data_IF_683962696659
#
_entry.id   IF_683962696659
#
_cell.length_a   1.000
_cell.length_b   1.000
_cell.length_c   1.000
_cell.angle_alpha   90.00
_cell.angle_beta   90.00
_cell.angle_gamma   90.00
#
_symmetry.space_group_name_H-M   'P 1'
#
loop_
_entity.id
_entity.type
_entity.pdbx_description
1 polymer ?
#
# COMPACT_ATOMS: atom_id res chain seq x y z
N UNK A 1 -16.48 -3.10 -39.31
CA UNK A 1 -15.67 -3.84 -39.46
C UNK A 1 -14.72 -4.70 -38.70
N UNK A 2 -15.62 -5.16 -37.82
CA UNK A 2 -15.04 -5.45 -35.98
C UNK A 2 -14.09 -6.64 -36.40
N UNK A 3 -12.93 -6.33 -36.02
CA UNK A 3 -12.00 -7.48 -35.77
C UNK A 3 -12.12 -8.07 -34.46
N UNK A 4 -12.55 -9.57 -34.58
CA UNK A 4 -12.87 -10.46 -34.12
C UNK A 4 -11.73 -10.83 -32.82
N UNK A 5 -12.29 -10.63 -31.64
CA UNK A 5 -11.40 -11.01 -30.60
C UNK A 5 -11.08 -12.36 -30.68
N UNK A 6 -9.28 -12.85 -30.57
CA UNK A 6 -9.15 -13.98 -30.14
C UNK A 6 -8.72 -14.54 -29.12
N UNK A 7 -9.93 -14.94 -28.39
CA UNK A 7 -10.19 -15.49 -26.91
C UNK A 7 -9.58 -16.75 -27.63
N UNK A 8 -8.06 -17.47 -27.22
CA UNK A 8 -7.38 -19.09 -27.37
C UNK A 8 -8.65 -19.71 -26.48
N UNK A 9 -9.51 -20.54 -26.59
CA UNK A 9 -9.83 -21.53 -25.73
C UNK A 9 -8.94 -22.24 -25.16
N UNK A 10 -9.38 -22.81 -23.83
CA UNK A 10 -8.47 -23.50 -23.22
C UNK A 10 -8.47 -25.35 -24.10
N UNK A 11 -7.26 -24.87 -24.80
CA UNK A 11 -5.97 -25.83 -24.56
C UNK A 11 -4.95 -25.80 -24.13
N UNK A 12 -5.09 -27.42 -23.09
CA UNK A 12 -3.81 -27.74 -22.50
C UNK A 12 -2.51 -27.54 -23.34
N UNK A 13 -2.16 -26.21 -23.98
CA UNK A 13 -0.44 -26.25 -24.69
C UNK A 13 0.25 -27.27 -23.51
N UNK A 14 1.05 -27.64 -24.20
CA UNK A 14 2.44 -28.32 -23.37
C UNK A 14 3.19 -26.99 -23.56
N UNK A 15 3.72 -27.07 -22.41
CA UNK A 15 4.57 -25.89 -22.51
C UNK A 15 6.12 -25.99 -23.07
N UNK A 16 6.28 -24.88 -24.02
CA UNK A 16 7.54 -25.16 -24.87
C UNK A 16 7.80 -23.99 -24.73
N UNK A 17 9.28 -23.62 -25.38
CA UNK A 17 10.50 -22.80 -25.16
C UNK A 17 9.48 -20.86 -26.56
N UNK A 18 8.64 -21.33 -27.28
CA UNK A 18 7.81 -20.84 -28.03
C UNK A 18 6.57 -20.22 -27.37
N UNK A 19 6.06 -20.96 -26.41
CA UNK A 19 5.08 -20.53 -26.00
C UNK A 19 5.67 -19.71 -24.61
N UNK A 20 6.64 -19.45 -23.59
CA UNK A 20 7.40 -19.18 -22.67
C UNK A 20 7.82 -17.49 -23.53
N UNK A 21 8.58 -17.75 -24.77
CA UNK A 21 8.82 -16.56 -25.29
C UNK A 21 7.22 -15.68 -26.31
N UNK A 22 6.15 -16.06 -26.16
CA UNK A 22 5.33 -15.92 -26.63
C UNK A 22 4.55 -14.65 -25.16
N UNK A 23 4.57 -15.38 -23.97
CA UNK A 23 4.29 -14.40 -23.05
C UNK A 23 5.58 -13.39 -23.14
N UNK A 24 7.12 -13.63 -22.97
CA UNK A 24 7.64 -12.87 -23.10
C UNK A 24 7.26 -11.80 -23.71
N UNK A 25 7.18 -11.76 -24.94
CA UNK A 25 6.69 -10.91 -25.99
C UNK A 25 5.61 -10.39 -25.76
N UNK A 26 4.16 -10.98 -25.21
CA UNK A 26 3.13 -10.36 -24.78
C UNK A 26 3.26 -9.15 -23.21
N UNK A 27 4.57 -9.80 -22.02
CA UNK A 27 4.61 -8.99 -21.45
C UNK A 27 5.40 -7.43 -21.48
N UNK A 28 6.52 -7.54 -22.45
CA UNK A 28 6.83 -6.39 -22.92
C UNK A 28 5.67 -5.32 -23.93
N UNK A 29 5.15 -5.78 -24.34
CA UNK A 29 4.34 -4.76 -25.35
C UNK A 29 3.23 -4.30 -24.70
N UNK A 30 2.51 -4.71 -23.96
CA UNK A 30 0.91 -4.53 -23.21
C UNK A 30 1.54 -3.55 -21.65
N UNK A 31 1.26 -2.44 -21.55
CA UNK A 31 1.56 -2.07 -20.15
C UNK A 31 0.55 -2.75 -19.14
N UNK A 32 -0.88 -3.78 -19.78
CA UNK A 32 -1.12 -4.57 -18.73
C UNK A 32 -0.64 -6.15 -18.42
N UNK A 33 -1.17 -6.49 -17.91
CA UNK A 33 -0.72 -8.00 -17.28
C UNK A 33 -1.30 -8.97 -18.00
N UNK A 34 -0.81 -10.06 -19.08
CA UNK A 34 -0.86 -10.59 -19.78
C UNK A 34 -1.85 -11.99 -19.14
N UNK A 35 -2.96 -12.43 -19.72
CA UNK A 35 -3.83 -13.69 -18.81
C UNK A 35 -2.99 -14.66 -19.10
N UNK A 36 -2.57 -15.43 -17.92
CA UNK A 36 -1.67 -16.77 -17.93
C UNK A 36 -3.07 -18.10 -17.47
N UNK A 37 -2.29 -19.35 -17.76
CA UNK A 37 -3.05 -19.98 -17.14
C UNK A 37 -3.10 -20.26 -15.80
N UNK A 38 -3.63 -20.74 -14.62
CA UNK A 38 -3.19 -20.99 -12.99
C UNK A 38 -2.10 -21.83 -12.96
N UNK A 39 -2.41 -22.57 -14.09
CA UNK A 39 -0.70 -24.06 -13.52
C UNK A 39 0.49 -23.51 -14.42
N UNK A 40 0.58 -22.18 -15.49
CA UNK A 40 1.59 -21.86 -16.07
C UNK A 40 2.86 -21.78 -15.76
N UNK A 41 3.03 -21.73 -14.11
CA UNK A 41 4.48 -21.66 -13.40
C UNK A 41 4.98 -23.12 -13.15
N UNK A 42 3.85 -23.59 -12.65
CA UNK A 42 4.18 -24.83 -12.51
C UNK A 42 4.49 -25.87 -13.78
N UNK A 43 3.91 -25.95 -15.10
CA UNK A 43 3.93 -26.64 -16.27
C UNK A 43 5.85 -26.07 -16.42
N UNK A 44 5.94 -24.75 -16.45
CA UNK A 44 6.95 -23.81 -17.11
C UNK A 44 8.02 -24.72 -15.90
N UNK A 45 7.91 -25.01 -14.77
CA UNK A 45 8.96 -25.80 -13.89
C UNK A 45 9.36 -27.06 -14.02
N UNK A 46 7.84 -28.08 -14.36
CA UNK A 46 8.12 -29.18 -15.01
C UNK A 46 8.99 -29.58 -16.52
N UNK A 47 8.74 -28.49 -17.26
CA UNK A 47 9.15 -28.44 -18.62
C UNK A 47 11.08 -28.31 -18.82
N UNK A 48 10.97 -26.81 -17.41
CA UNK A 48 12.73 -26.85 -17.19
C UNK A 48 13.24 -28.06 -16.59
N UNK A 49 12.97 -28.93 -15.91
CA UNK A 49 13.04 -30.06 -14.94
C UNK A 49 13.83 -31.20 -16.12
N UNK A 50 12.50 -31.39 -17.20
CA UNK A 50 12.88 -32.30 -18.03
C UNK A 50 14.04 -31.87 -18.65
N UNK A 51 14.16 -30.62 -19.39
CA UNK A 51 15.14 -30.14 -20.17
C UNK A 51 16.88 -29.99 -19.26
N UNK A 52 16.41 -29.74 -17.81
CA UNK A 52 17.84 -29.97 -17.15
C UNK A 52 18.05 -31.14 -17.08
N UNK A 53 17.62 -32.02 -16.66
CA UNK A 53 17.95 -33.61 -16.70
C UNK A 53 18.05 -34.21 -17.93
N UNK A 54 17.82 -33.66 -19.22
CA UNK A 54 18.44 -34.12 -20.98
C UNK A 54 19.41 -33.66 -20.85
N UNK A 55 20.24 -32.77 -20.74
CA UNK A 55 21.59 -32.15 -20.67
C UNK A 55 22.35 -32.70 -19.68
N UNK A 56 21.58 -32.96 -18.73
CA UNK A 56 22.78 -33.61 -18.03
C UNK A 56 23.09 -35.18 -18.39
N UNK A 57 21.95 -35.51 -18.70
CA UNK A 57 21.92 -36.97 -19.08
C UNK A 57 23.23 -37.39 -20.39
N UNK A 58 22.94 -36.27 -21.22
CA UNK A 58 23.45 -36.13 -22.25
C UNK A 58 25.15 -35.54 -22.40
N UNK A 59 25.35 -34.77 -21.25
CA UNK A 59 26.65 -33.63 -21.10
C UNK A 59 26.69 -33.09 -22.84
N UNK A 60 25.62 -32.68 -22.90
CA UNK A 60 25.56 -32.21 -24.51
C UNK A 60 25.55 -30.81 -23.81
N UNK A 61 27.01 -29.39 -24.60
CA UNK A 61 26.70 -27.96 -23.99
C UNK A 61 25.76 -27.04 -24.48
N UNK A 62 25.36 -27.69 -25.79
CA UNK A 62 24.08 -27.08 -26.78
C UNK A 62 22.77 -27.40 -25.71
N UNK A 63 22.33 -28.42 -25.10
CA UNK A 63 21.20 -28.09 -24.40
C UNK A 63 21.40 -27.54 -22.84
N UNK A 64 22.56 -27.36 -22.81
CA UNK A 64 22.79 -26.71 -21.19
C UNK A 64 22.77 -25.42 -21.69
N UNK A 65 22.85 -25.00 -22.67
CA UNK A 65 22.66 -23.18 -23.29
C UNK A 65 21.28 -22.98 -23.81
N UNK A 66 20.53 -24.05 -23.72
CA UNK A 66 18.88 -24.23 -24.23
C UNK A 66 18.56 -23.58 -22.88
N UNK A 67 18.88 -24.32 -21.79
CA UNK A 67 18.57 -24.30 -20.11
C UNK A 67 18.81 -23.28 -20.01
N UNK A 68 19.63 -22.84 -19.90
CA UNK A 68 20.40 -21.36 -19.36
C UNK A 68 19.36 -19.91 -20.28
N UNK A 69 19.08 -19.95 -21.54
CA UNK A 69 18.15 -19.13 -22.34
C UNK A 69 16.77 -18.75 -21.30
N UNK A 70 16.71 -19.96 -21.43
CA UNK A 70 15.13 -21.16 -20.86
C UNK A 70 14.45 -20.08 -19.76
N UNK A 71 15.75 -19.84 -18.86
CA UNK A 71 15.91 -20.01 -17.98
C UNK A 71 15.84 -17.62 -17.62
N UNK A 72 16.61 -17.54 -18.34
CA UNK A 72 17.11 -15.95 -18.09
C UNK A 72 15.13 -15.56 -19.01
N UNK A 73 14.81 -16.21 -19.74
CA UNK A 73 13.37 -15.51 -20.70
C UNK A 73 12.25 -15.58 -19.53
N UNK A 74 12.50 -16.74 -18.60
CA UNK A 74 11.42 -16.75 -17.29
C UNK A 74 11.60 -15.58 -16.38
N UNK A 75 12.96 -15.36 -16.21
CA UNK A 75 13.26 -14.45 -14.59
C UNK A 75 13.01 -13.33 -15.72
N UNK A 76 12.92 -12.78 -17.09
CA UNK A 76 12.83 -11.83 -17.84
C UNK A 76 10.94 -11.62 -17.57
N UNK A 77 10.12 -11.98 -17.40
CA UNK A 77 8.85 -12.41 -17.58
C UNK A 77 8.37 -12.23 -16.18
N UNK A 78 8.70 -12.45 -15.16
CA UNK A 78 8.90 -12.34 -13.57
C UNK A 78 9.23 -10.93 -13.31
N UNK A 79 10.23 -10.39 -13.62
CA UNK A 79 10.80 -9.04 -13.46
C UNK A 79 9.77 -8.16 -13.72
N UNK A 80 9.26 -8.28 -15.18
CA UNK A 80 8.24 -7.61 -15.76
C UNK A 80 6.98 -7.74 -15.15
N UNK A 81 6.67 -8.31 -15.11
CA UNK A 81 5.29 -8.67 -14.43
C UNK A 81 5.18 -8.16 -12.63
N UNK A 82 6.38 -8.63 -11.93
CA UNK A 82 6.66 -7.74 -10.75
C UNK A 82 6.07 -6.38 -10.83
N UNK A 83 6.78 -5.56 -11.92
CA UNK A 83 7.00 -4.54 -12.22
C UNK A 83 5.40 -3.80 -12.20
N UNK A 84 4.84 -4.86 -12.86
CA UNK A 84 3.57 -4.51 -13.37
C UNK A 84 2.66 -4.32 -12.27
N UNK A 85 2.84 -5.14 -11.36
CA UNK A 85 2.29 -5.14 -10.13
C UNK A 85 2.40 -4.04 -9.19
N UNK A 86 3.59 -4.04 -8.99
CA UNK A 86 4.13 -2.31 -8.30
C UNK A 86 2.97 -1.42 -8.92
N UNK A 87 3.41 -1.32 -9.77
CA UNK A 87 2.73 0.03 -10.60
C UNK A 87 1.39 -0.09 -10.29
N UNK A 88 0.55 -1.41 -10.56
CA UNK A 88 -0.75 -1.07 -10.74
C UNK A 88 -1.41 -1.25 -8.97
N UNK A 89 -0.36 -1.31 -7.74
CA UNK A 89 -0.98 -1.28 -6.61
C UNK A 89 -0.73 0.17 -6.33
N UNK A 90 0.05 1.11 -6.93
CA UNK A 90 0.51 2.53 -6.99
C UNK A 90 -0.67 3.11 -6.79
N UNK A 91 -1.72 2.85 -8.25
CA UNK A 91 -3.01 2.96 -8.89
C UNK A 91 -3.83 2.86 -7.81
N UNK A 92 -3.86 1.37 -7.69
CA UNK A 92 -5.28 0.74 -7.22
C UNK A 92 -5.21 1.11 -5.19
N UNK A 93 -4.42 1.59 -4.84
CA UNK A 93 -4.39 2.43 -3.75
C UNK A 93 -5.04 3.77 -3.70
N UNK A 94 -5.13 4.48 -5.06
CA UNK A 94 -5.59 5.74 -5.01
C UNK A 94 -7.43 5.62 -5.75
N UNK A 95 -7.25 4.53 -6.66
CA UNK A 95 -8.78 4.33 -7.64
C UNK A 95 -9.58 3.40 -6.69
N UNK A 96 -8.90 2.07 -6.18
CA UNK A 96 -9.71 0.94 -5.70
C UNK A 96 -9.90 0.22 -6.39
N UNK A 97 -9.46 0.54 -7.67
CA UNK A 97 -9.63 -0.45 -8.82
C UNK A 97 -8.41 -1.50 -9.20
N UNK A 98 -8.54 -2.85 -8.62
CA UNK A 98 -7.52 -4.27 -8.98
C UNK A 98 -7.04 -4.38 -10.69
N UNK A 99 -6.16 -4.45 -10.41
CA UNK A 99 -5.74 -5.48 -12.32
C UNK A 99 -6.32 -6.53 -12.55
N UNK A 100 -6.40 -6.92 -13.05
CA UNK A 100 -7.06 -7.85 -14.44
C UNK A 100 -5.73 -8.74 -14.25
N UNK A 101 -5.66 -10.85 -14.14
CA UNK A 101 -5.16 -11.53 -15.06
C UNK A 101 -3.34 -11.59 -14.10
N UNK A 102 -4.14 -10.98 -12.56
CA UNK A 102 -3.14 -11.57 -11.85
C UNK A 102 -3.61 -13.27 -11.68
N UNK A 103 -2.18 -14.31 -10.88
CA UNK A 103 -2.32 -15.47 -10.79
C UNK A 103 -2.71 -15.50 -9.22
N UNK A 104 -3.09 -16.52 -8.70
CA UNK A 104 -3.61 -16.45 -6.96
C UNK A 104 -2.37 -16.18 -6.33
N UNK A 105 -1.24 -16.41 -6.31
CA UNK A 105 0.08 -16.59 -5.89
C UNK A 105 0.13 -14.77 -6.39
N UNK A 106 0.11 -14.18 -7.50
CA UNK A 106 0.47 -12.62 -7.27
C UNK A 106 -0.53 -12.21 -7.12
N UNK A 107 -1.63 -11.90 -6.82
CA UNK A 107 -2.93 -11.83 -6.36
C UNK A 107 -2.74 -11.24 -4.51
N UNK A 108 -2.14 -12.44 -4.10
CA UNK A 108 -2.01 -12.77 -2.26
C UNK A 108 -0.71 -11.39 -2.14
N UNK A 109 0.09 -11.28 -3.14
CA UNK A 109 1.94 -10.44 -3.16
C UNK A 109 0.67 -9.34 -3.28
N UNK A 110 -0.21 -8.80 -4.04
CA UNK A 110 -0.32 -7.50 -4.62
C UNK A 110 -1.05 -6.98 -3.27
N UNK A 111 -2.19 -7.86 -2.82
CA UNK A 111 -2.81 -7.63 -1.51
C UNK A 111 -2.17 -6.84 -0.62
N UNK A 112 -1.33 -8.10 -0.01
CA UNK A 112 -0.01 -7.15 1.08
C UNK A 112 0.60 -5.95 0.66
N UNK A 113 1.19 -6.04 -0.76
CA UNK A 113 1.66 -4.38 -1.13
C UNK A 113 0.75 -3.06 -0.80
N UNK A 114 -0.57 -3.12 -1.39
CA UNK A 114 -1.81 -2.45 -1.09
C UNK A 114 -1.98 -2.42 0.25
N UNK A 115 -1.78 -3.13 1.08
CA UNK A 115 -1.74 -2.86 2.39
C UNK A 115 -0.92 -2.17 2.89
N UNK A 116 -0.07 -2.78 2.76
CA UNK A 116 1.45 -1.64 3.34
C UNK A 116 1.18 -0.19 2.33
N UNK A 117 1.23 -0.10 1.27
CA UNK A 117 1.03 1.18 0.55
C UNK A 117 -0.25 2.29 1.41
N UNK A 118 -1.14 1.28 1.13
CA UNK A 118 -2.22 2.45 2.35
C UNK A 118 -1.94 2.66 3.62
N UNK A 119 -1.50 1.72 4.36
CA UNK A 119 -0.96 1.78 5.80
C UNK A 119 -0.09 3.14 5.90
N UNK A 120 0.96 2.94 4.90
CA UNK A 120 1.99 4.36 4.71
C UNK A 120 1.15 5.60 4.86
N UNK A 121 0.05 5.92 4.06
CA UNK A 121 -0.62 6.48 3.43
C UNK A 121 -1.36 7.64 4.57
N UNK A 122 -1.97 6.60 5.28
CA UNK A 122 -2.82 6.33 6.73
C UNK A 122 -1.94 7.03 7.37
N UNK A 123 -1.01 6.82 8.09
CA UNK A 123 0.14 7.19 9.01
C UNK A 123 0.86 8.73 8.57
N UNK A 124 0.97 8.46 7.03
CA UNK A 124 1.83 9.72 6.96
C UNK A 124 1.21 11.13 5.55
N UNK A 125 0.58 10.54 4.93
CA UNK A 125 0.31 11.62 4.26
C UNK A 125 -1.24 11.78 4.71
N UNK A 126 -2.10 11.81 5.32
CA UNK A 126 -3.09 11.73 6.21
C UNK A 126 -2.51 12.73 7.09
N UNK A 127 -1.75 12.61 7.71
CA UNK A 127 -1.51 13.47 9.00
C UNK A 127 -1.06 15.02 8.39
N UNK A 128 -0.44 14.67 7.14
CA UNK A 128 -0.30 16.01 6.71
C UNK A 128 -0.95 16.31 6.09
N UNK A 129 -1.67 16.44 5.42
CA UNK A 129 -2.63 16.38 3.97
C UNK A 129 -4.37 17.14 4.86
N UNK A 130 -4.51 16.41 6.44
CA UNK A 130 -5.32 17.15 7.02
C UNK A 130 -4.24 17.42 7.95
N UNK A 131 -4.18 19.30 7.87
CA UNK A 131 -3.82 20.39 8.20
C UNK A 131 -3.17 20.33 9.55
N UNK A 132 -2.64 19.77 9.89
CA UNK A 132 -2.74 19.23 11.80
C UNK A 132 -4.13 19.98 12.73
N UNK A 133 -4.39 19.06 12.55
CA UNK A 133 -5.31 19.01 14.12
C UNK A 133 -3.92 19.15 14.92
N UNK A 134 -3.62 20.60 14.74
CA UNK A 134 -3.30 20.70 16.62
C UNK A 134 -4.35 19.78 16.90
N UNK A 135 -3.97 18.57 17.76
CA UNK A 135 -5.03 17.77 18.75
C UNK A 135 -5.87 18.74 19.29
N UNK A 136 -7.28 18.89 18.80
CA UNK A 136 -8.01 19.83 19.47
C UNK A 136 -7.55 19.93 20.66
N UNK A 137 -6.74 21.19 21.53
CA UNK A 137 -6.25 20.94 22.83
C UNK A 137 -6.82 20.91 23.64
N UNK A 138 -7.89 19.84 24.05
CA UNK A 138 -9.04 19.69 23.91
C UNK A 138 -9.26 21.05 25.06
N UNK A 139 -10.08 21.91 24.35
CA UNK A 139 -9.91 23.27 24.60
C UNK A 139 -11.60 22.75 26.12
N UNK A 140 -11.23 23.83 26.92
CA UNK A 140 -11.89 23.60 28.14
C UNK A 140 -12.20 24.75 28.71
N UNK A 141 -13.74 25.33 28.76
CA UNK A 141 -14.40 26.39 29.11
C UNK A 141 -14.11 26.30 30.69
N UNK A 142 -13.92 27.47 31.01
CA UNK A 142 -13.39 27.62 32.94
C UNK A 142 -14.16 28.44 33.16
N UNK A 143 -14.72 28.62 34.41
CA UNK A 143 -15.27 29.84 35.33
C UNK A 143 -14.33 29.99 36.52
N UNK A 144 -13.38 30.94 36.94
CA UNK A 144 -12.47 31.27 37.72
C UNK A 144 -12.83 31.40 38.99
N UNK A 145 -12.43 30.85 39.91
CA UNK A 145 -13.22 30.88 41.70
C UNK A 145 -12.28 32.19 42.63
N UNK A 146 -10.93 32.34 41.68
CA UNK A 146 -9.94 33.12 42.03
C UNK A 146 -9.74 34.04 41.33
N UNK A 147 -8.81 35.15 41.90
CA UNK A 147 -7.53 35.64 41.18
C UNK A 147 -6.23 34.56 40.71
N UNK A 148 -6.27 34.86 39.42
CA UNK A 148 -5.07 33.84 38.90
C UNK A 148 -4.09 35.06 37.84
N UNK A 149 -3.05 35.15 38.16
CA UNK A 149 -1.73 35.57 37.51
C UNK A 149 -2.04 35.28 36.64
N UNK A 150 -1.57 35.84 35.49
CA UNK A 150 -0.59 35.49 33.91
C UNK A 150 0.08 34.44 33.91
N UNK A 151 -0.03 33.03 33.07
CA UNK A 151 0.94 32.13 33.52
C UNK A 151 0.82 31.71 31.69
N UNK A 152 1.91 31.09 31.19
CA UNK A 152 1.98 30.21 30.09
C UNK A 152 1.88 29.04 30.36
N UNK A 153 0.48 28.43 28.81
CA UNK A 153 0.18 27.51 28.35
C UNK A 153 1.49 26.37 27.96
N UNK A 154 0.78 25.15 27.51
CA UNK A 154 1.07 24.04 27.76
C UNK A 154 1.68 24.49 25.76
N UNK A 155 0.63 25.06 25.12
CA UNK A 155 0.36 25.44 23.87
C UNK A 155 1.69 26.97 23.57
N UNK A 156 2.58 27.48 24.70
CA UNK A 156 3.20 28.05 24.66
C UNK A 156 2.96 29.65 24.93
N UNK A 157 1.61 29.31 24.23
CA UNK A 157 0.62 30.98 24.72
C UNK A 157 0.85 31.20 25.99
N UNK A 158 0.39 32.78 26.45
CA UNK A 158 0.34 33.88 27.58
C UNK A 158 -1.39 33.78 28.08
N UNK A 159 -1.70 33.05 29.18
CA UNK A 159 -3.22 33.39 29.98
C UNK A 159 -2.92 34.51 30.80
N UNK A 160 -4.38 35.06 31.03
CA UNK A 160 -4.38 36.11 32.36
C UNK A 160 -4.44 37.37 32.19
N UNK A 161 -4.27 37.88 33.08
CA UNK A 161 -4.33 37.87 33.79
C UNK A 161 -6.11 37.38 34.64
N UNK A 162 -6.54 36.50 35.06
CA UNK A 162 -8.05 36.50 35.72
C UNK A 162 -8.17 36.66 36.96
N UNK A 163 -9.44 37.37 36.96
CA UNK A 163 -9.98 37.84 38.19
C UNK A 163 -10.76 36.22 38.32
N UNK A 164 -11.99 36.42 39.90
CA UNK A 164 -12.79 35.85 40.43
C UNK A 164 -14.23 36.06 39.54
N UNK A 165 -14.88 35.00 38.82
CA UNK A 165 -15.32 34.79 38.31
C UNK A 165 -15.51 34.99 36.19
N UNK A 166 -14.29 35.37 36.18
CA UNK A 166 -14.00 35.51 34.62
C UNK A 166 -13.97 33.80 34.15
N UNK A 167 -14.65 33.70 32.59
CA UNK A 167 -15.13 32.75 32.17
C UNK A 167 -13.69 32.84 30.71
N UNK A 168 -12.70 31.67 30.66
CA UNK A 168 -11.95 31.78 29.75
C UNK A 168 -11.90 29.99 29.22
N UNK A 169 -11.55 30.23 27.78
CA UNK A 169 -11.18 29.14 27.33
C UNK A 169 -9.35 28.43 27.09
N UNK A 170 -9.24 27.65 27.86
CA UNK A 170 -8.21 27.37 28.49
C UNK A 170 -7.68 25.83 27.55
N UNK A 171 -6.20 25.40 26.89
CA UNK A 171 -5.82 24.40 26.69
C UNK A 171 -6.77 22.76 27.89
N UNK A 172 -6.56 21.32 27.58
CA UNK A 172 -7.13 20.65 28.59
C UNK A 172 -5.98 20.34 29.86
N UNK A 173 -5.00 20.50 29.60
CA UNK A 173 -3.94 20.22 30.37
C UNK A 173 -3.91 21.48 31.61
N UNK A 174 -3.63 22.48 31.12
CA UNK A 174 -4.53 23.66 32.10
C UNK A 174 -5.32 24.20 32.72
N UNK A 175 -6.17 23.84 32.08
CA UNK A 175 -7.95 23.76 32.65
C UNK A 175 -7.96 22.13 33.84
N UNK A 176 -7.29 21.11 33.47
CA UNK A 176 -7.46 20.30 34.40
C UNK A 176 -6.63 20.62 36.35
N UNK A 177 -5.66 21.19 35.33
CA UNK A 177 -4.39 21.54 36.30
C UNK A 177 -5.05 22.70 37.60
N UNK A 178 -5.90 24.07 36.61
CA UNK A 178 -6.70 25.07 37.44
C UNK A 178 -7.41 24.23 38.14
N UNK A 179 -8.77 23.52 37.73
CA UNK A 179 -9.23 22.86 38.54
C UNK A 179 -8.73 21.89 39.55
N UNK A 180 -7.80 20.87 39.81
CA UNK A 180 -6.83 20.29 40.63
C UNK A 180 -6.65 21.33 41.64
N UNK A 181 -5.90 22.45 41.45
CA UNK A 181 -5.72 23.20 41.77
C UNK A 181 -7.04 24.36 42.90
N UNK A 182 -8.18 23.72 42.49
CA UNK A 182 -9.27 24.40 42.92
C UNK A 182 -9.07 26.02 42.88
N UNK A 183 -8.78 26.50 41.81
CA UNK A 183 -8.81 28.12 41.39
C UNK A 183 -9.96 28.49 40.31
N UNK A 184 -10.00 27.22 39.50
CA UNK A 184 -11.53 27.06 38.51
C UNK A 184 -12.54 25.78 38.25
N UNK A 185 -13.26 26.10 38.08
CA UNK A 185 -14.04 24.61 37.58
C UNK A 185 -14.88 25.10 35.77
N UNK A 186 -15.18 23.50 35.94
CA UNK A 186 -15.85 23.00 34.24
C UNK A 186 -16.77 24.28 33.84
N UNK A 187 -17.14 25.46 33.05
CA UNK A 187 -18.21 25.99 32.71
C UNK A 187 -18.70 25.33 32.02
N UNK A 188 -20.38 24.58 31.74
CA UNK A 188 -21.03 24.10 31.29
C UNK A 188 -21.93 24.92 30.54
N UNK A 189 -22.17 25.56 29.32
CA UNK A 189 -23.15 25.76 28.54
C UNK A 189 -24.12 24.90 28.10
N UNK A 190 -25.77 25.61 29.22
CA UNK A 190 -26.87 24.50 28.60
C UNK A 190 -27.43 24.39 27.22
N UNK A 191 -27.30 23.70 26.80
CA UNK A 191 -27.90 23.88 25.26
C UNK A 191 -29.42 24.42 25.33
#
# INVERSE_FOLDING_TARGET
LLISDFVPEEKTEMISFEVIRNVHRAERRSAKLTKLPEDFFEKVNDYLNRKRFLAEKKMDEKAFLEVRNIERLIEEVFNIRERKIINQALIAVRTGIPPENLTKEESDFFNKVVELLKRRREEELKRILERGEVTEEKIKLLIFKEDVPEFVGADMKTYGPFKKGDIAKLPDENAELLVKAGKAEFFETKK
#
